data_IF_846469631919
#
_entry.id   IF_846469631919
#
_cell.length_a   1.000
_cell.length_b   1.000
_cell.length_c   1.000
_cell.angle_alpha   90.00
_cell.angle_beta   90.00
_cell.angle_gamma   90.00
#
_symmetry.space_group_name_H-M   'P 1'
#
loop_
_entity.id
_entity.type
_entity.pdbx_description
1 polymer ?
#
# COMPACT_ATOMS: atom_id res chain seq x y z
N UNK A 1 54.56 22.97 -11.92
CA UNK A 1 53.51 23.85 -12.09
C UNK A 1 52.30 23.15 -12.51
N UNK A 2 52.46 22.88 -13.68
CA UNK A 2 51.13 22.40 -14.57
C UNK A 2 50.77 20.70 -13.94
N UNK A 3 51.55 20.09 -13.41
CA UNK A 3 50.71 18.45 -12.59
C UNK A 3 49.85 19.01 -11.32
N UNK A 4 50.06 19.95 -10.37
CA UNK A 4 49.26 20.25 -9.43
C UNK A 4 47.83 20.91 -9.60
N UNK A 5 47.73 21.30 -10.87
CA UNK A 5 46.39 22.21 -11.70
C UNK A 5 45.57 20.69 -11.80
N UNK A 6 46.12 19.54 -12.37
CA UNK A 6 45.15 17.99 -13.22
C UNK A 6 44.79 17.53 -11.83
N UNK A 7 45.40 17.67 -10.34
CA UNK A 7 45.07 16.81 -9.58
C UNK A 7 43.54 17.79 -8.62
N UNK A 8 43.82 18.83 -8.72
CA UNK A 8 42.40 19.72 -8.16
C UNK A 8 40.85 19.44 -9.37
N UNK A 9 41.37 19.24 -10.45
CA UNK A 9 40.27 18.72 -10.96
C UNK A 9 39.24 17.32 -10.74
N UNK A 10 40.18 16.40 -10.04
CA UNK A 10 39.32 14.92 -10.37
C UNK A 10 38.64 15.13 -8.74
N UNK A 11 39.17 16.14 -7.76
CA UNK A 11 38.72 15.83 -6.60
C UNK A 11 37.20 16.64 -6.53
N UNK A 12 36.49 16.85 -7.68
CA UNK A 12 35.24 17.44 -7.27
C UNK A 12 34.41 16.55 -8.26
N UNK A 13 35.23 15.65 -8.12
CA UNK A 13 33.59 14.24 -8.91
C UNK A 13 33.37 13.56 -7.59
N UNK A 14 33.44 13.95 -6.65
CA UNK A 14 32.53 12.95 -5.24
C UNK A 14 32.42 13.64 -4.11
N UNK A 15 31.69 14.94 -4.66
CA UNK A 15 30.53 15.78 -3.90
C UNK A 15 29.37 14.92 -5.12
N UNK A 16 28.98 13.91 -5.04
CA UNK A 16 27.98 13.26 -5.58
C UNK A 16 27.39 12.17 -4.52
N UNK A 17 26.60 12.91 -3.48
CA UNK A 17 25.56 12.56 -2.66
C UNK A 17 24.50 14.00 -2.65
N UNK A 18 23.65 13.66 -3.88
CA UNK A 18 22.14 14.42 -3.61
C UNK A 18 21.66 13.46 -2.44
N UNK A 19 21.88 13.58 -1.06
CA UNK A 19 21.49 13.57 -0.15
C UNK A 19 19.38 14.25 -0.61
N UNK A 20 19.09 13.37 -1.48
CA UNK A 20 17.12 13.50 -1.10
C UNK A 20 17.27 13.36 0.79
N UNK A 21 17.13 14.18 1.20
CA UNK A 21 16.17 14.49 2.39
C UNK A 21 14.85 14.06 1.83
N UNK A 22 14.43 12.65 1.64
CA UNK A 22 13.00 12.52 1.88
C UNK A 22 13.35 12.37 3.43
N UNK A 23 12.12 13.34 4.09
CA UNK A 23 11.57 13.23 5.57
C UNK A 23 10.68 11.49 4.56
N UNK A 24 11.21 10.60 4.87
CA UNK A 24 10.34 9.53 4.84
C UNK A 24 9.72 9.80 6.42
N UNK A 25 8.39 10.07 6.66
CA UNK A 25 7.53 10.08 7.26
C UNK A 25 7.69 8.83 8.34
N UNK A 26 8.40 8.80 9.75
CA UNK A 26 8.78 7.81 10.08
C UNK A 26 7.90 6.65 10.45
N UNK A 27 8.40 5.56 9.77
CA UNK A 27 7.60 4.01 10.13
C UNK A 27 6.63 4.08 11.48
N UNK A 28 5.64 4.48 11.27
CA UNK A 28 4.51 4.97 12.59
C UNK A 28 3.27 4.57 12.14
N UNK A 29 3.13 3.46 11.40
CA UNK A 29 1.58 3.02 11.11
C UNK A 29 1.45 1.64 12.38
N UNK A 30 1.02 2.27 13.19
CA UNK A 30 0.56 1.24 14.62
C UNK A 30 -0.42 0.30 14.10
N UNK A 31 -1.09 1.00 13.02
CA UNK A 31 -2.30 -0.35 12.97
C UNK A 31 -2.60 0.11 11.53
N UNK A 32 -2.59 -0.99 10.67
CA UNK A 32 -3.04 -1.04 9.03
C UNK A 32 -4.16 -1.31 9.17
N UNK A 33 -5.12 -1.50 8.34
CA UNK A 33 -6.42 -1.82 7.91
C UNK A 33 -6.94 -1.84 6.88
N UNK A 34 -7.03 -3.18 6.11
CA UNK A 34 -7.39 -3.34 4.59
C UNK A 34 -8.98 -4.03 4.73
N UNK A 35 -9.60 -3.07 3.97
CA UNK A 35 -11.10 -3.75 3.58
C UNK A 35 -11.24 -4.09 2.00
N UNK A 36 -11.42 -5.25 2.29
CA UNK A 36 -11.80 -5.94 0.66
C UNK A 36 -13.29 -6.00 0.27
N UNK A 37 -13.87 -5.11 -0.61
CA UNK A 37 -15.14 -5.10 -0.49
C UNK A 37 -15.40 -6.29 -2.14
N UNK A 38 -16.42 -7.28 -2.11
CA UNK A 38 -16.39 -8.11 -2.88
C UNK A 38 -17.83 -8.61 -2.91
N UNK A 39 -17.75 -9.08 -4.11
CA UNK A 39 -19.32 -10.00 -4.20
C UNK A 39 -19.04 -10.71 -4.75
N UNK A 40 -19.44 -12.67 -3.97
CA UNK A 40 -19.18 -13.95 -5.00
C UNK A 40 -19.95 -14.15 -6.18
N UNK A 41 -20.32 -12.88 -6.25
CA UNK A 41 -20.92 -13.54 -8.39
C UNK A 41 -20.25 -12.44 -9.14
N UNK A 42 -19.02 -12.14 -8.88
CA UNK A 42 -18.57 -10.72 -9.56
C UNK A 42 -17.16 -11.67 -9.85
N UNK A 43 -17.00 -11.90 -11.50
CA UNK A 43 -16.09 -12.52 -11.95
C UNK A 43 -14.55 -11.78 -11.66
N UNK A 44 -14.12 -10.36 -11.02
CA UNK A 44 -13.61 -10.13 -11.24
C UNK A 44 -12.36 -9.94 -9.68
N UNK A 45 -13.85 -10.03 -8.32
CA UNK A 45 -13.67 -10.34 -7.15
C UNK A 45 -12.96 -11.77 -7.29
N UNK A 46 -13.76 -12.85 -7.51
CA UNK A 46 -13.21 -14.35 -7.63
C UNK A 46 -11.35 -14.15 -8.12
N UNK A 47 -11.04 -13.57 -8.89
CA UNK A 47 -9.70 -13.51 -9.50
C UNK A 47 -8.68 -12.98 -8.42
N UNK A 48 -9.04 -11.73 -8.02
CA UNK A 48 -8.10 -10.86 -7.70
C UNK A 48 -8.03 -11.56 -5.22
N UNK A 49 -8.98 -12.01 -5.28
CA UNK A 49 -9.68 -12.95 -3.89
C UNK A 49 -8.15 -13.42 -3.48
N UNK A 50 -7.95 -14.97 -4.11
CA UNK A 50 -6.70 -15.17 -3.90
C UNK A 50 -5.34 -14.77 -3.41
N UNK A 51 -5.41 -13.66 -4.09
CA UNK A 51 -4.06 -12.55 -3.90
C UNK A 51 -4.29 -11.70 -2.80
N UNK A 52 -5.39 -11.41 -2.53
CA UNK A 52 -5.52 -10.58 -0.97
C UNK A 52 -5.62 -11.46 0.36
N UNK A 53 -6.17 -13.16 -0.08
CA UNK A 53 -5.76 -13.67 0.78
C UNK A 53 -4.62 -14.71 0.91
N UNK A 54 -3.86 -14.50 0.25
CA UNK A 54 -2.52 -14.75 0.52
C UNK A 54 -1.59 -13.22 0.96
N UNK A 55 -1.65 -12.04 0.61
CA UNK A 55 -1.01 -11.30 0.98
C UNK A 55 -2.54 -11.06 3.18
N UNK A 56 -3.03 -10.83 3.05
CA UNK A 56 -3.64 -11.45 4.78
C UNK A 56 -2.66 -12.95 5.68
N UNK A 57 -2.23 -13.72 4.82
CA UNK A 57 -1.27 -14.72 5.26
C UNK A 57 -0.07 -14.22 5.48
N UNK A 58 0.34 -13.23 4.69
CA UNK A 58 1.64 -12.85 4.92
C UNK A 58 1.50 -11.43 5.73
N UNK A 59 0.76 -10.70 6.12
CA UNK A 59 0.92 -9.66 6.82
C UNK A 59 -0.02 -9.78 8.32
N UNK A 60 0.87 -10.14 9.01
CA UNK A 60 -0.11 -10.86 10.71
C UNK A 60 -0.54 -9.63 11.54
N UNK A 61 0.49 -8.17 11.12
CA UNK A 61 -0.07 -7.03 11.74
C UNK A 61 -0.73 -6.26 10.60
N UNK A 62 -1.78 -6.75 10.04
CA UNK A 62 -2.43 -6.21 9.30
C UNK A 62 -3.38 -6.63 9.34
N UNK A 63 -4.60 -5.73 9.38
CA UNK A 63 -6.09 -6.58 9.65
C UNK A 63 -6.63 -6.44 8.92
N UNK A 64 -7.09 -7.43 7.99
CA UNK A 64 -8.07 -7.68 6.61
C UNK A 64 -9.31 -8.18 7.03
N UNK A 65 -10.46 -7.05 6.81
CA UNK A 65 -11.97 -7.36 6.51
C UNK A 65 -12.29 -7.61 4.99
N UNK A 66 -12.65 -8.75 5.29
CA UNK A 66 -13.89 -8.97 4.01
C UNK A 66 -15.42 -8.47 4.03
N UNK A 67 -15.23 -8.05 3.31
CA UNK A 67 -17.03 -6.97 2.94
C UNK A 67 -17.57 -7.50 1.87
N UNK A 68 -18.36 -8.58 2.23
CA UNK A 68 -19.32 -9.21 0.99
C UNK A 68 -20.43 -8.27 0.61
N UNK A 69 -21.04 -7.36 -0.13
CA UNK A 69 -21.67 -6.05 -0.77
C UNK A 69 -23.00 -6.68 -0.88
N UNK A 70 -23.39 -7.92 -0.93
CA UNK A 70 -24.77 -8.75 -1.21
C UNK A 70 -24.91 -8.98 0.15
N UNK A 71 -24.27 -9.12 1.16
CA UNK A 71 -24.70 -9.59 2.74
C UNK A 71 -25.75 -8.49 3.13
N UNK A 72 -26.80 -8.81 3.77
CA UNK A 72 -27.69 -7.87 4.35
C UNK A 72 -27.41 -7.32 5.84
N UNK A 73 -26.59 -7.71 5.90
CA UNK A 73 -25.56 -8.07 7.38
C UNK A 73 -24.33 -8.10 7.83
N UNK A 74 -23.48 -6.63 6.69
CA UNK A 74 -22.08 -6.49 6.34
C UNK A 74 -21.80 -5.98 7.87
N UNK A 75 -20.59 -6.54 8.35
CA UNK A 75 -20.16 -5.73 9.70
C UNK A 75 -19.93 -3.97 9.92
N UNK A 76 -19.98 -3.66 10.78
CA UNK A 76 -19.61 -2.16 11.11
C UNK A 76 -18.53 -1.70 10.44
N UNK A 77 -17.58 -2.69 10.66
CA UNK A 77 -15.78 -2.04 10.21
C UNK A 77 -16.27 -2.07 8.36
N UNK A 78 -16.66 -2.51 7.91
CA UNK A 78 -16.69 -2.99 6.31
C UNK A 78 -17.86 -1.68 6.37
N UNK A 79 -19.21 -0.90 6.70
CA UNK A 79 -19.67 0.42 6.54
C UNK A 79 -19.02 1.46 6.47
N UNK A 80 -18.12 1.71 7.62
CA UNK A 80 -17.09 2.81 7.47
C UNK A 80 -16.27 3.69 6.21
N UNK A 81 -16.21 2.89 5.20
CA UNK A 81 -15.60 3.03 3.93
C UNK A 81 -16.10 2.98 3.06
N UNK A 82 -17.56 2.49 2.99
CA UNK A 82 -18.72 2.35 2.25
C UNK A 82 -18.66 3.30 0.88
N UNK A 83 -18.54 4.55 1.90
CA UNK A 83 -18.83 5.68 0.78
C UNK A 83 -17.47 5.77 -0.33
N UNK A 84 -16.04 5.22 0.04
CA UNK A 84 -15.33 5.25 -1.28
C UNK A 84 -15.18 4.23 -1.80
N UNK A 85 -16.32 3.21 -1.85
CA UNK A 85 -16.55 2.22 -2.82
C UNK A 85 -17.65 2.72 -3.82
N UNK A 86 -17.47 2.77 -4.97
CA UNK A 86 -18.40 2.72 -5.98
C UNK A 86 -18.87 1.25 -6.92
N UNK A 87 -17.84 0.44 -6.22
CA UNK A 87 -17.87 -0.82 -7.17
C UNK A 87 -17.33 -1.77 -6.61
N UNK A 88 -17.37 -3.17 -7.10
CA UNK A 88 -16.47 -4.54 -6.65
C UNK A 88 -15.60 -5.06 -7.86
N UNK A 89 -14.74 -5.57 -7.42
CA UNK A 89 -13.58 -5.26 -6.66
C UNK A 89 -12.98 -3.88 -6.24
N UNK A 90 -13.31 -3.53 -5.23
CA UNK A 90 -12.57 -2.45 -4.13
C UNK A 90 -11.50 -2.69 -2.88
N UNK A 91 -10.65 -2.50 -2.92
CA UNK A 91 -9.94 -2.27 -1.15
C UNK A 91 -9.71 -1.18 -0.75
N UNK A 92 -9.99 -0.55 0.11
CA UNK A 92 -9.39 0.11 1.32
C UNK A 92 -8.72 -0.35 2.16
N UNK A 93 -7.36 0.87 2.00
CA UNK A 93 -6.57 0.77 2.98
C UNK A 93 -6.65 1.77 3.83
N UNK A 94 -6.58 1.88 5.06
CA UNK A 94 -6.51 2.67 5.95
C UNK A 94 -5.61 2.73 7.16
N UNK A 95 -4.60 3.52 7.60
CA UNK A 95 -3.77 3.74 8.25
C UNK A 95 -3.44 5.30 9.00
N UNK A 96 -3.42 5.19 10.51
CA UNK A 96 -3.30 6.56 10.86
C UNK A 96 -4.40 7.49 10.07
N UNK A 97 -3.90 8.34 9.80
CA UNK A 97 -5.08 9.94 8.93
C UNK A 97 -5.19 9.40 7.91
N UNK A 98 -4.34 8.38 6.81
CA UNK A 98 -4.29 8.45 5.39
C UNK A 98 -5.13 6.85 4.86
N UNK A 99 -6.10 7.36 3.93
CA UNK A 99 -7.08 6.42 3.84
C UNK A 99 -7.14 6.46 1.70
N UNK A 100 -6.44 5.25 1.22
CA UNK A 100 -6.58 5.04 0.06
C UNK A 100 -7.32 4.02 -0.85
N UNK A 101 -8.10 4.01 -1.64
CA UNK A 101 -8.90 2.74 -2.43
C UNK A 101 -8.22 2.74 -4.21
N UNK A 102 -7.63 1.37 -3.44
CA UNK A 102 -7.44 0.50 -4.79
C UNK A 102 -9.02 -0.20 -5.67
N UNK A 103 -9.06 0.40 -6.97
CA UNK A 103 -10.68 -0.06 -7.76
C UNK A 103 -9.99 -0.77 -8.81
N UNK A 104 -10.72 -2.05 -8.68
CA UNK A 104 -11.12 -2.94 -9.55
C UNK A 104 -9.69 -3.67 -9.72
N UNK A 105 -9.56 -4.82 -10.17
CA UNK A 105 -8.83 -6.34 -10.57
C UNK A 105 -7.22 -5.54 -10.64
N UNK A 106 -7.09 -5.44 -11.49
CA UNK A 106 -5.48 -4.29 -11.70
C UNK A 106 -4.99 -3.57 -10.60
N UNK A 107 -5.55 -2.52 -10.22
CA UNK A 107 -5.19 -1.99 -9.53
C UNK A 107 -4.90 -2.70 -7.67
N UNK A 108 -5.74 -3.39 -7.11
CA UNK A 108 -6.05 -4.14 -6.12
C UNK A 108 -4.38 -5.57 -6.18
N UNK A 109 -3.60 -5.35 -7.85
CA UNK A 109 -2.51 -6.26 -7.57
C UNK A 109 -1.32 -5.50 -6.82
N UNK A 110 -2.00 -3.58 -6.99
CA UNK A 110 -0.65 -3.06 -6.24
C UNK A 110 -0.71 -2.96 -4.89
N UNK A 111 -1.63 -3.62 -4.16
CA UNK A 111 -1.79 -3.37 -2.70
C UNK A 111 -0.88 -4.19 -1.93
N UNK A 112 -0.26 -5.68 -2.20
CA UNK A 112 1.22 -5.74 -1.67
C UNK A 112 2.18 -5.00 -1.67
N UNK A 113 2.62 -3.76 -2.44
CA UNK A 113 3.59 -3.18 -2.70
C UNK A 113 3.07 -1.81 -1.86
N UNK A 114 2.08 -1.39 -1.93
CA UNK A 114 1.65 -0.42 -0.96
C UNK A 114 2.03 -1.02 1.08
N UNK A 115 1.31 -1.80 1.26
CA UNK A 115 1.66 -2.72 2.15
C UNK A 115 3.08 -3.16 2.80
N UNK A 116 3.51 -3.30 1.68
CA UNK A 116 5.24 -2.83 1.76
C UNK A 116 5.78 -1.42 1.92
N UNK A 117 5.16 -0.43 1.54
CA UNK A 117 6.20 0.60 1.86
C UNK A 117 5.05 1.50 3.32
N UNK A 118 4.31 0.64 3.88
CA UNK A 118 3.26 1.19 4.65
C UNK A 118 3.83 0.29 6.03
N UNK A 119 3.76 -0.96 5.86
CA UNK A 119 4.31 -1.95 6.85
C UNK A 119 6.28 -1.75 6.70
N UNK A 120 6.67 -1.01 6.98
CA UNK A 120 8.36 -0.79 7.18
C UNK A 120 8.43 -2.14 7.79
N UNK A 121 9.45 -2.89 6.88
CA UNK A 121 10.96 -3.85 6.93
C UNK A 121 11.33 -3.93 8.13
N UNK A 122 11.52 -4.37 8.93
CA UNK A 122 12.73 -4.59 9.55
C UNK A 122 14.01 -4.95 8.91
#
# INVERSE_FOLDING_TARGET
MKRILIILMLGIMLLGCSQKTTVTPGCNYSKIEVFFYYSPKCPHCEKVKPYVDDLKDRYENVSFYYCNVLEKNVSRECYRYAYYVMGVPTVVVHTGNITTSLVGERDILGLGDLLRSLACCE
#
